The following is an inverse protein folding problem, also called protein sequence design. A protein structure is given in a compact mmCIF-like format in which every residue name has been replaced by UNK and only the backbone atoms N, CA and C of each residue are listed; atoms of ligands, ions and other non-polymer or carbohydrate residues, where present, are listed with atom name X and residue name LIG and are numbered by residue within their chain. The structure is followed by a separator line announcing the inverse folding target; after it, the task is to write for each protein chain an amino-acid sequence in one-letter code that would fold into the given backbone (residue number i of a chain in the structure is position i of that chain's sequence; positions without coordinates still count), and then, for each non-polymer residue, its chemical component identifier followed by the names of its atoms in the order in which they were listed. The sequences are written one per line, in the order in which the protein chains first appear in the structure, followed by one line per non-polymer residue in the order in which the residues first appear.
data_IF_613079380688
#
_entry.id   IF_613079380688
#
_cell.length_a   1.000
_cell.length_b   1.000
_cell.length_c   1.000
_cell.angle_alpha   90.00
_cell.angle_beta   90.00
_cell.angle_gamma   90.00
#
_symmetry.space_group_name_H-M   'P 1'
#
loop_
_entity.id
_entity.type
_entity.pdbx_description
1 polymer ?
#
# COMPACT_ATOMS: atom_id res chain seq x y z
N UNK A 1 -2.56 9.36 5.02
CA UNK A 1 -2.24 7.66 5.46
C UNK A 1 -1.49 7.07 4.06
N UNK A 2 -0.62 6.16 3.96
CA UNK A 2 -0.18 5.39 2.79
C UNK A 2 0.09 4.15 3.66
N UNK A 3 0.48 3.60 2.64
CA UNK A 3 0.68 1.74 2.72
C UNK A 3 2.23 1.18 2.38
N UNK A 4 3.01 1.02 3.24
CA UNK A 4 4.66 0.82 2.97
C UNK A 4 4.94 -0.55 3.30
N UNK A 5 5.59 -1.28 2.43
CA UNK A 5 5.95 -3.05 2.44
C UNK A 5 7.04 -2.72 3.05
N UNK A 6 7.73 -3.35 4.40
CA UNK A 6 8.55 -3.04 5.24
C UNK A 6 9.81 -3.71 4.38
N UNK A 7 10.92 -3.55 3.93
CA UNK A 7 11.63 -3.95 3.17
C UNK A 7 12.82 -3.09 3.46
N UNK A 8 14.29 -3.78 3.41
CA UNK A 8 15.44 -2.82 3.26
C UNK A 8 15.64 -1.71 2.26
N UNK A 9 14.79 -2.60 0.91
CA UNK A 9 15.18 -1.39 -0.14
C UNK A 9 14.19 -0.11 -0.03
N UNK A 10 13.23 -0.60 0.00
CA UNK A 10 11.86 0.46 0.43
C UNK A 10 12.32 1.51 1.76
N UNK A 11 12.74 0.97 2.36
CA UNK A 11 13.43 1.88 3.48
C UNK A 11 14.26 2.88 2.97
N UNK A 12 15.48 2.44 2.39
CA UNK A 12 16.36 2.73 1.90
C UNK A 12 15.98 4.25 0.99
N UNK A 13 15.20 3.64 0.03
CA UNK A 13 14.65 4.46 -0.67
C UNK A 13 13.83 6.17 -0.37
N UNK A 14 12.94 5.63 0.77
CA UNK A 14 11.98 6.80 1.44
C UNK A 14 13.34 7.47 2.36
N UNK A 15 14.21 6.99 2.58
CA UNK A 15 15.21 7.96 3.63
C UNK A 15 16.30 8.39 2.67
N UNK A 16 16.09 8.53 1.61
CA UNK A 16 17.22 8.62 0.43
C UNK A 16 16.09 9.91 0.33
N UNK A 17 15.10 9.79 0.02
CA UNK A 17 14.27 10.72 -0.67
C UNK A 17 13.97 11.84 0.18
N UNK A 18 13.40 10.95 1.55
CA UNK A 18 13.26 11.98 2.85
C UNK A 18 14.94 13.16 3.05
N UNK A 19 15.83 12.64 2.79
CA UNK A 19 16.66 13.76 2.80
C UNK A 19 17.20 14.78 1.53
N UNK A 20 16.77 14.24 0.57
CA UNK A 20 16.72 15.24 -0.81
C UNK A 20 15.01 16.12 -0.49
N UNK A 21 14.37 15.79 0.61
CA UNK A 21 12.95 16.60 0.55
C UNK A 21 12.79 17.43 1.72
N UNK A 22 13.55 17.43 2.59
CA UNK A 22 13.59 17.79 3.89
C UNK A 22 15.18 18.49 4.04
N UNK A 23 15.22 18.87 3.34
CA UNK A 23 16.72 19.70 3.50
C UNK A 23 16.88 20.21 5.00
N UNK A 24 18.13 20.47 5.54
CA UNK A 24 18.45 20.82 7.33
C UNK A 24 18.33 19.64 7.50
N UNK A 25 16.86 18.54 7.52
CA UNK A 25 16.70 17.77 8.52
C UNK A 25 18.32 16.35 8.84
N UNK A 26 18.63 16.41 9.77
CA UNK A 26 19.66 15.61 10.16
C UNK A 26 19.12 14.25 9.84
N UNK A 27 19.76 13.30 8.91
CA UNK A 27 20.07 11.62 8.86
C UNK A 27 19.48 11.31 10.10
N UNK A 28 19.95 11.17 10.96
CA UNK A 28 19.31 10.22 12.37
C UNK A 28 17.66 10.60 12.89
N UNK A 29 17.59 12.00 11.93
CA UNK A 29 16.09 12.66 12.77
C UNK A 29 15.37 11.60 12.13
N UNK A 30 15.55 12.14 10.76
CA UNK A 30 14.48 11.90 9.91
C UNK A 30 14.41 9.99 9.69
N UNK A 31 15.89 9.32 10.03
CA UNK A 31 15.46 7.83 10.15
C UNK A 31 14.15 7.85 11.55
N UNK A 32 14.27 8.44 13.01
CA UNK A 32 14.05 8.18 13.58
C UNK A 32 12.22 8.83 13.54
N UNK A 33 12.15 10.00 12.98
CA UNK A 33 10.84 10.41 12.47
C UNK A 33 9.98 9.19 11.38
N UNK A 34 10.79 8.84 10.47
CA UNK A 34 9.68 7.76 9.93
C UNK A 34 9.94 6.43 10.66
N UNK A 35 10.68 6.15 11.22
CA UNK A 35 9.96 4.71 12.21
C UNK A 35 8.89 5.06 13.37
N UNK A 36 8.88 6.28 13.61
CA UNK A 36 7.76 6.78 14.58
C UNK A 36 6.19 6.81 13.53
N UNK A 37 6.88 7.38 12.66
CA UNK A 37 5.37 7.13 11.00
C UNK A 37 4.87 5.77 10.99
N UNK A 38 6.01 5.24 11.07
CA UNK A 38 5.66 3.48 11.07
C UNK A 38 4.97 2.51 12.13
N UNK A 39 4.87 3.47 13.14
CA UNK A 39 4.85 2.86 13.83
C UNK A 39 5.27 2.41 15.42
N UNK A 40 6.96 2.23 15.11
CA UNK A 40 7.68 2.00 16.02
C UNK A 40 8.34 3.05 16.64
N UNK A 41 8.92 3.01 18.24
CA UNK A 41 9.60 3.78 19.02
C UNK A 41 11.58 3.94 18.59
N UNK A 42 11.77 3.43 17.80
CA UNK A 42 13.12 3.67 17.21
C UNK A 42 13.17 3.50 15.87
N UNK A 43 14.43 3.95 14.96
CA UNK A 43 14.56 3.19 14.01
C UNK A 43 15.34 1.71 14.50
N UNK A 44 15.64 1.59 15.01
CA UNK A 44 16.30 -0.04 15.55
C UNK A 44 15.55 -1.48 15.51
N UNK A 45 14.52 -0.81 15.89
CA UNK A 45 13.22 -1.67 15.92
C UNK A 45 12.76 -1.64 14.83
N UNK A 46 12.70 -0.84 14.40
CA UNK A 46 11.91 -0.82 12.73
C UNK A 46 12.96 -1.70 11.74
N UNK A 47 14.30 -1.58 11.91
CA UNK A 47 15.19 -2.71 11.09
C UNK A 47 15.26 -4.08 12.12
N UNK A 48 15.27 -4.10 13.12
CA UNK A 48 14.99 -5.46 13.52
C UNK A 48 13.54 -6.28 12.98
N UNK A 49 12.54 -5.47 13.09
CA UNK A 49 10.87 -5.99 12.61
C UNK A 49 11.10 -6.47 10.74
N UNK A 50 12.07 -5.29 10.31
CA UNK A 50 12.07 -6.41 8.75
C UNK A 50 12.91 -7.11 9.13
N UNK A 51 14.23 -7.31 9.47
CA UNK A 51 14.84 -8.55 9.33
C UNK A 51 14.63 -9.72 9.73
N UNK A 52 13.38 -9.72 11.01
CA UNK A 52 12.78 -11.03 11.29
C UNK A 52 11.84 -11.36 10.27
N UNK A 53 10.82 -10.23 9.40
CA UNK A 53 9.96 -10.56 8.89
C UNK A 53 10.77 -11.56 7.70
N UNK A 54 9.78 -12.38 6.92
CA UNK A 54 9.79 -13.27 5.94
C UNK A 54 10.25 -12.46 4.41
N UNK A 55 11.12 -12.22 3.79
CA UNK A 55 11.25 -11.31 2.93
C UNK A 55 10.51 -11.63 1.37
N UNK A 56 9.87 -12.76 1.79
CA UNK A 56 8.51 -12.81 0.54
C UNK A 56 7.85 -12.55 0.61
N UNK A 57 7.22 -12.19 1.97
CA UNK A 57 5.98 -11.93 2.64
C UNK A 57 6.00 -10.56 3.91
N UNK A 58 6.98 -9.66 3.43
CA UNK A 58 6.98 -8.13 4.54
C UNK A 58 6.18 -7.82 4.93
N UNK A 59 5.99 -7.14 6.19
CA UNK A 59 4.93 -6.55 6.93
C UNK A 59 4.67 -5.34 5.90
N UNK A 60 3.25 -5.11 5.84
CA UNK A 60 3.19 -3.77 5.71
C UNK A 60 2.39 -2.72 6.94
N UNK A 61 3.25 -1.52 6.44
CA UNK A 61 3.28 -0.41 7.79
C UNK A 61 2.42 0.31 6.91
N UNK A 62 1.06 0.71 7.81
CA UNK A 62 0.31 1.89 7.86
C UNK A 62 0.83 2.91 8.01
N UNK A 63 1.61 4.39 7.19
CA UNK A 63 2.49 4.99 7.66
C UNK A 63 1.76 6.60 7.68
N UNK A 64 1.90 6.91 9.32
CA UNK A 64 1.26 8.30 9.83
C UNK A 64 1.78 9.03 9.40
N UNK A 65 1.56 10.08 8.66
CA UNK A 65 2.14 11.22 8.82
C UNK A 65 2.02 12.12 9.85
N UNK A 66 1.32 11.85 10.20
CA UNK A 66 1.40 12.98 11.44
C UNK A 66 2.48 12.47 13.18
N UNK A 67 2.62 11.23 12.75
CA UNK A 67 3.12 10.94 13.89
C UNK A 67 4.56 10.89 13.41
N UNK A 68 4.79 10.97 11.95
CA UNK A 68 6.33 11.55 11.27
C UNK A 68 6.61 12.74 11.75
N UNK A 69 5.44 13.59 11.40
CA UNK A 69 5.64 15.49 11.73
C UNK A 69 5.48 15.40 13.24
N UNK A 70 5.28 15.02 13.82
CA UNK A 70 5.01 15.35 15.45
C UNK A 70 6.45 14.50 15.71
N UNK A 71 7.25 13.80 15.86
CA UNK A 71 8.25 13.51 15.93
C UNK A 71 9.49 14.41 15.64
N UNK A 72 9.42 14.93 13.99
CA UNK A 72 10.18 15.79 13.91
C UNK A 72 10.38 17.43 14.50
N UNK A 73 9.15 18.23 14.86
CA UNK A 73 8.77 18.76 15.37
C UNK A 73 9.16 18.79 16.91
N UNK A 74 9.33 17.11 17.70
CA UNK A 74 9.94 17.14 19.12
C UNK A 74 11.26 17.37 19.18
N UNK A 75 12.20 17.11 17.61
CA UNK A 75 13.55 17.35 17.46
C UNK A 75 13.83 18.79 16.95
N UNK A 76 13.04 19.45 16.52
CA UNK A 76 13.00 21.13 16.21
C UNK A 76 13.24 21.34 14.55
N UNK A 77 12.04 20.11 14.25
CA UNK A 77 12.38 20.66 12.86
C UNK A 77 10.40 20.78 12.14
N UNK A 78 10.22 21.84 11.16
CA UNK A 78 9.35 21.66 11.00
C UNK A 78 9.32 21.70 9.31
N UNK A 79 8.60 20.80 8.85
CA UNK A 79 8.50 20.25 7.44
C UNK A 79 7.13 20.36 7.26
N UNK A 80 6.52 20.39 5.84
CA UNK A 80 5.14 20.60 5.49
C UNK A 80 4.99 19.15 5.10
N UNK A 81 3.58 18.94 5.85
CA UNK A 81 2.62 17.69 5.52
C UNK A 81 2.69 17.31 4.35
N UNK A 82 2.30 16.01 4.21
CA UNK A 82 1.95 15.07 3.04
C UNK A 82 3.13 14.68 2.37
N UNK A 83 4.78 14.58 2.51
CA UNK A 83 6.04 14.48 2.11
C UNK A 83 6.10 13.31 2.14
N UNK A 84 6.04 12.17 3.31
CA UNK A 84 6.43 10.74 3.76
C UNK A 84 5.11 10.40 2.93
N UNK A 85 3.41 10.84 2.54
CA UNK A 85 2.56 9.93 1.45
C UNK A 85 3.57 9.97 -0.05
N UNK A 86 3.53 10.93 0.12
CA UNK A 86 4.19 11.09 -1.24
C UNK A 86 5.21 10.26 -1.87
N UNK A 87 6.08 10.22 -0.79
CA UNK A 87 7.27 9.47 -1.13
C UNK A 87 6.82 7.73 -1.39
N UNK A 88 6.21 7.50 -0.89
CA UNK A 88 5.59 6.04 -0.18
C UNK A 88 5.19 5.62 -1.63
N UNK A 89 4.21 6.59 -2.07
CA UNK A 89 3.41 6.10 -3.12
C UNK A 89 3.93 6.29 -4.33
N UNK A 90 5.56 7.03 -4.19
CA UNK A 90 6.23 7.34 -5.51
C UNK A 90 6.15 6.27 -6.60
N UNK A 91 6.13 6.02 -7.61
CA UNK A 91 5.76 5.08 -9.04
C UNK A 91 7.74 4.45 -8.90
N UNK A 92 8.86 5.15 -8.36
CA UNK A 92 9.60 4.68 -8.13
C UNK A 92 10.34 4.09 -7.15
N UNK A 93 9.34 3.45 -6.18
CA UNK A 93 9.05 2.63 -4.80
C UNK A 93 9.78 1.37 -5.15
N UNK A 94 10.79 0.68 -4.85
CA UNK A 94 11.45 -0.56 -5.51
C UNK A 94 10.27 -1.41 -5.20
N UNK A 95 9.94 -1.81 -4.31
CA UNK A 95 8.90 -2.48 -3.72
C UNK A 95 7.50 -2.07 -3.31
N UNK A 96 6.80 -1.08 -4.39
CA UNK A 96 5.92 -0.87 -4.27
C UNK A 96 4.27 -2.09 -4.29
N UNK A 97 3.67 -1.78 -3.44
CA UNK A 97 2.12 -2.23 -3.40
C UNK A 97 1.16 -2.17 -4.40
N UNK A 98 0.78 -1.37 -5.02
CA UNK A 98 0.30 -1.02 -5.77
C UNK A 98 1.07 0.12 -7.16
N UNK A 99 0.03 0.23 -8.07
CA UNK A 99 0.86 0.98 -9.41
C UNK A 99 0.17 1.79 -9.98
N UNK A 100 0.22 3.22 -10.76
CA UNK A 100 -0.40 4.28 -11.08
C UNK A 100 0.03 3.54 -13.10
N UNK A 101 -0.79 3.36 -13.98
CA UNK A 101 -0.77 3.30 -14.93
C UNK A 101 -1.82 4.40 -15.60
N UNK A 102 -1.11 4.86 -17.11
CA UNK A 102 -1.77 5.36 -18.22
C UNK A 102 -3.03 4.41 -18.56
N UNK A 103 -4.50 4.97 -19.03
CA UNK A 103 -5.06 4.45 -20.02
C UNK A 103 -4.64 3.29 -20.76
N UNK A 104 -4.47 2.31 -21.09
CA UNK A 104 -4.48 0.79 -22.23
C UNK A 104 -3.20 1.35 -22.09
N UNK A 105 -2.15 1.60 -20.93
CA UNK A 105 -0.70 1.14 -21.28
C UNK A 105 -0.61 -0.55 -20.59
N UNK A 106 -1.28 -1.56 -21.80
CA UNK A 106 -1.30 -2.94 -21.76
C UNK A 106 0.29 -3.54 -21.18
N UNK A 107 1.26 -2.79 -21.86
CA UNK A 107 2.80 -3.45 -21.79
C UNK A 107 2.89 -2.92 -20.31
N UNK A 108 2.91 -2.22 -19.73
CA UNK A 108 3.38 -1.97 -18.32
C UNK A 108 2.33 -2.52 -17.30
N UNK A 109 1.08 -2.65 -17.44
CA UNK A 109 -0.04 -3.38 -16.45
C UNK A 109 0.69 -5.00 -16.86
N UNK A 110 0.99 -5.54 -18.05
CA UNK A 110 1.43 -7.10 -17.69
C UNK A 110 2.67 -7.05 -17.17
N UNK A 111 3.57 -6.48 -16.97
CA UNK A 111 4.80 -6.35 -16.32
C UNK A 111 4.17 -5.96 -14.84
N UNK A 112 3.45 -5.16 -14.34
CA UNK A 112 3.26 -5.18 -13.15
C UNK A 112 2.68 -6.87 -12.44
N UNK A 113 1.71 -6.91 -13.59
CA UNK A 113 0.68 -8.36 -13.62
C UNK A 113 1.74 -9.61 -12.80
N UNK A 114 2.53 -9.50 -13.53
CA UNK A 114 4.43 -10.46 -13.91
C UNK A 114 4.88 -10.54 -12.25
N UNK A 115 5.21 -9.63 -12.10
CA UNK A 115 5.45 -8.76 -10.87
C UNK A 115 4.69 -9.06 -9.58
N UNK A 116 4.08 -9.06 -9.61
CA UNK A 116 2.85 -9.64 -8.54
C UNK A 116 2.82 -10.72 -8.68
N UNK A 117 2.42 -11.70 -9.71
CA UNK A 117 2.97 -12.82 -9.36
C UNK A 117 4.18 -13.67 -9.20
N UNK A 118 5.07 -12.95 -9.31
CA UNK A 118 5.94 -13.16 -9.23
C UNK A 118 6.82 -13.14 -7.76
N UNK A 119 6.00 -12.13 -7.14
CA UNK A 119 5.88 -11.48 -5.04
C UNK A 119 4.84 -12.26 -4.79
N UNK A 120 3.86 -12.86 -5.19
CA UNK A 120 2.84 -13.63 -4.24
C UNK A 120 1.95 -12.28 -3.74
N UNK A 121 1.54 -11.43 -4.50
CA UNK A 121 0.65 -10.51 -4.17
C UNK A 121 -0.13 -9.88 -4.69
N UNK A 122 -1.38 -8.96 -4.31
CA UNK A 122 -2.45 -8.62 -4.68
C UNK A 122 -2.03 -8.18 -6.27
N UNK A 123 -2.76 -8.02 -7.34
CA UNK A 123 -2.38 -7.23 -8.26
C UNK A 123 -3.60 -5.85 -8.24
N UNK A 124 -2.69 -4.91 -7.47
CA UNK A 124 -3.87 -3.29 -7.44
C UNK A 124 -3.22 -2.48 -7.99
N UNK A 125 -4.03 -1.67 -8.74
CA UNK A 125 -3.11 -0.47 -9.53
C UNK A 125 -4.49 0.32 -9.70
N UNK A 126 -4.25 2.03 -9.72
CA UNK A 126 -4.91 3.06 -10.39
C UNK A 126 -4.88 3.33 -11.69
N UNK A 127 -5.96 3.95 -12.23
CA UNK A 127 -5.50 4.76 -13.73
C UNK A 127 -6.29 5.59 -13.44
N UNK A 128 -5.62 7.05 -13.64
CA UNK A 128 -5.96 8.17 -13.47
C UNK A 128 -6.65 8.92 -14.89
N UNK A 129 -7.98 9.23 -15.22
CA UNK A 129 -8.51 9.40 -16.18
C UNK A 129 -8.83 10.93 -15.95
N UNK A 130 -8.89 12.35 -16.98
CA UNK A 130 -9.25 13.19 -16.90
C UNK A 130 -10.12 14.08 -16.19
N UNK A 131 -10.77 13.89 -15.61
CA UNK A 131 -12.01 13.97 -14.53
C UNK A 131 -11.92 13.23 -12.61
N UNK A 132 -11.10 11.93 -12.87
CA UNK A 132 -11.60 10.78 -11.98
C UNK A 132 -10.84 10.16 -11.86
N UNK A 133 -10.16 8.97 -11.31
CA UNK A 133 -9.62 7.92 -11.14
C UNK A 133 -10.47 6.43 -10.88
N UNK A 134 -10.12 5.55 -11.26
CA UNK A 134 -10.26 4.51 -10.87
C UNK A 134 -9.09 3.55 -10.16
N UNK A 135 -9.51 2.63 -9.33
CA UNK A 135 -8.92 1.40 -8.76
C UNK A 135 -9.51 0.20 -9.49
N UNK A 136 -8.55 -0.49 -9.60
CA UNK A 136 -8.68 -2.40 -10.33
C UNK A 136 -8.17 -2.74 -8.84
N UNK A 137 -8.95 -4.05 -8.65
CA UNK A 137 -8.04 -5.22 -8.21
C UNK A 137 -8.09 -6.61 -8.95
N UNK A 138 -7.26 -7.77 -8.26
CA UNK A 138 -7.16 -9.10 -8.90
C UNK A 138 -6.28 -9.44 -7.74
N UNK A 139 -7.08 -10.27 -6.99
CA UNK A 139 -6.28 -11.26 -6.58
C UNK A 139 -5.49 -12.67 -7.54
N UNK A 140 -4.72 -12.52 -8.14
CA UNK A 140 -4.20 -13.58 -9.42
C UNK A 140 -4.24 -14.73 -8.43
N UNK A 141 -4.98 -15.91 -8.54
CA UNK A 141 -4.58 -16.89 -8.36
C UNK A 141 -2.74 -17.71 -8.49
N UNK A 142 -2.41 -17.98 -7.55
CA UNK A 142 -1.15 -17.90 -7.77
C UNK A 142 -0.99 -19.18 -7.45
N UNK A 143 -1.71 -20.20 -7.48
CA UNK A 143 -2.10 -21.56 -6.70
C UNK A 143 -3.47 -22.09 -6.97
N UNK A 144 -3.53 -23.17 -8.05
CA UNK A 144 -4.73 -24.02 -7.67
C UNK A 144 -5.42 -24.81 -5.98
N UNK A 145 -4.27 -24.10 -5.52
CA UNK A 145 -4.30 -24.62 -4.08
C UNK A 145 -4.99 -23.51 -3.24
N UNK A 146 -5.44 -21.97 -3.78
CA UNK A 146 -6.41 -21.42 -3.30
C UNK A 146 -8.05 -21.32 -4.04
N UNK A 147 -8.36 -22.18 -4.82
CA UNK A 147 -9.39 -22.40 -5.21
C UNK A 147 -10.90 -23.02 -4.24
N UNK A 148 -10.29 -24.08 -3.22
CA UNK A 148 -11.25 -24.25 -2.27
C UNK A 148 -11.09 -23.21 -1.13
N UNK A 149 -10.90 -21.79 -1.30
CA UNK A 149 -11.26 -20.53 -0.14
C UNK A 149 -11.90 -19.77 -0.49
N UNK A 150 -13.31 -20.08 -0.92
CA UNK A 150 -14.84 -19.48 -0.86
C UNK A 150 -14.94 -20.11 0.58
N UNK A 151 -14.52 -20.10 1.30
CA UNK A 151 -15.45 -19.92 2.70
C UNK A 151 -16.32 -18.37 2.39
N UNK A 152 -17.39 -18.80 1.91
CA UNK A 152 -18.20 -17.82 1.48
C UNK A 152 -18.80 -16.37 2.59
N UNK A 153 -18.51 -17.08 4.29
CA UNK A 153 -18.65 -16.06 5.19
C UNK A 153 -17.24 -15.13 5.20
N UNK A 154 -16.16 -15.75 5.04
CA UNK A 154 -14.70 -14.88 4.88
C UNK A 154 -14.52 -13.97 3.58
N UNK A 155 -14.92 -14.52 2.75
CA UNK A 155 -14.88 -13.74 1.77
C UNK A 155 -16.46 -12.50 1.62
N UNK A 156 -17.79 -12.87 1.95
CA UNK A 156 -18.03 -11.91 2.72
C UNK A 156 -17.70 -10.84 3.46
N UNK A 157 -17.24 -11.25 4.57
CA UNK A 157 -16.78 -10.26 5.33
C UNK A 157 -15.54 -9.44 4.79
N UNK A 158 -14.70 -10.01 4.02
CA UNK A 158 -13.51 -9.55 3.65
C UNK A 158 -14.35 -7.93 2.89
N UNK A 159 -15.46 -8.48 1.53
CA UNK A 159 -16.19 -7.49 0.88
C UNK A 159 -17.15 -6.75 1.66
N UNK A 160 -17.45 -6.87 2.53
CA UNK A 160 -17.96 -5.99 3.03
C UNK A 160 -16.66 -5.13 4.04
N UNK A 161 -15.88 -5.31 4.74
CA UNK A 161 -14.80 -4.67 4.77
C UNK A 161 -14.50 -3.39 3.98
N UNK A 162 -14.09 -4.09 2.78
CA UNK A 162 -13.64 -3.39 1.36
C UNK A 162 -14.75 -2.30 1.25
N UNK A 163 -16.21 -2.89 1.09
CA UNK A 163 -16.80 -1.84 0.76
C UNK A 163 -17.45 -0.71 2.18
N UNK A 164 -17.25 -1.04 3.29
CA UNK A 164 -17.04 0.38 4.54
C UNK A 164 -16.00 0.64 4.17
N UNK A 165 -14.57 0.47 4.03
CA UNK A 165 -13.69 1.42 3.31
C UNK A 165 -13.76 2.13 2.10
N UNK A 166 -14.46 1.59 1.05
CA UNK A 166 -15.01 2.58 0.17
C UNK A 166 -16.03 3.51 0.79
N UNK A 167 -16.93 3.36 1.01
CA UNK A 167 -18.29 4.44 1.56
C UNK A 167 -17.26 5.80 2.48
N UNK A 168 -15.95 5.26 3.15
CA UNK A 168 -15.55 5.88 3.81
C UNK A 168 -14.49 7.01 3.40
N UNK A 169 -14.10 6.66 2.29
CA UNK A 169 -12.93 6.93 1.39
C UNK A 169 -13.26 8.06 0.50
N UNK A 170 -14.47 7.27 -0.24
CA UNK A 170 -14.92 7.65 -1.28
C UNK A 170 -16.14 9.07 -0.83
N UNK A 171 -15.54 10.12 -1.53
CA UNK A 171 -16.36 10.96 -1.46
C UNK A 171 -17.56 10.74 -2.74
N UNK A 172 -18.76 10.44 -2.00
CA UNK A 172 -19.52 9.53 -2.54
C UNK A 172 -20.69 9.76 -3.92
N UNK A 173 -20.24 11.40 -4.06
CA UNK A 173 -21.52 11.55 -5.25
C UNK A 173 -21.51 11.00 -6.62
N UNK A 174 -20.46 10.04 -7.20
CA UNK A 174 -20.38 9.39 -8.41
C UNK A 174 -19.56 8.08 -8.09
N UNK A 175 -18.88 7.52 -6.80
CA UNK A 175 -18.11 6.57 -7.23
C UNK A 175 -19.01 5.44 -7.20
N UNK A 176 -18.74 4.74 -8.01
CA UNK A 176 -18.91 3.05 -7.92
C UNK A 176 -18.26 2.07 -7.68
N UNK A 177 -18.43 0.91 -6.75
CA UNK A 177 -17.65 0.00 -6.27
C UNK A 177 -18.40 -1.11 -7.26
N UNK A 178 -17.70 -1.84 -8.03
CA UNK A 178 -18.12 -3.21 -8.72
C UNK A 178 -17.23 -4.87 -8.42
N UNK A 179 -18.30 -5.80 -8.65
CA UNK A 179 -16.84 -7.23 -8.31
C UNK A 179 -17.44 -7.99 -7.13
N UNK A 180 -16.05 -8.38 -6.65
CA UNK A 180 -16.34 -9.54 -5.97
C UNK A 180 -15.38 -9.16 -4.53
N UNK A 181 -14.68 -9.42 -3.59
CA UNK A 181 -13.64 -9.70 -2.94
C UNK A 181 -12.50 -10.12 -3.54
N UNK A 182 -12.28 -10.54 -4.46
CA UNK A 182 -11.32 -10.83 -5.25
C UNK A 182 -10.97 -10.17 -6.33
N UNK A 183 -11.86 -10.05 -6.97
CA UNK A 183 -11.74 -9.68 -8.72
C UNK A 183 -13.11 -8.16 -8.49
N UNK A 184 -12.44 -6.85 -8.80
CA UNK A 184 -13.56 -5.82 -8.62
C UNK A 184 -12.58 -4.45 -9.10
N UNK A 185 -13.71 -3.11 -9.44
CA UNK A 185 -12.84 -2.30 -9.59
C UNK A 185 -13.86 -0.93 -8.51
N UNK A 186 -13.26 0.52 -8.26
CA UNK A 186 -14.14 1.21 -7.99
C UNK A 186 -13.48 2.85 -8.74
N UNK A 187 -14.56 3.11 -9.34
CA UNK A 187 -14.60 4.28 -10.62
C UNK A 187 -14.76 5.52 -10.18
N UNK A 188 -14.61 6.41 -10.61
CA UNK A 188 -15.37 8.10 -10.46
C UNK A 188 -15.01 8.54 -8.92
N UNK A 189 -13.32 8.11 -8.96
CA UNK A 189 -13.48 8.66 -7.55
C UNK A 189 -12.44 9.84 -7.95
N UNK A 190 -11.74 10.92 -6.91
CA UNK A 190 -10.41 11.22 -6.81
C UNK A 190 -9.63 10.82 -6.61
N UNK A 191 -8.83 11.51 -7.17
CA UNK A 191 -7.10 11.30 -7.32
C UNK A 191 -6.57 10.58 -5.83
N UNK A 192 -6.90 11.54 -4.67
CA UNK A 192 -6.56 10.99 -3.56
C UNK A 192 -7.37 10.21 -2.85
N UNK A 193 -8.42 10.31 -3.63
CA UNK A 193 -9.52 8.74 -3.08
C UNK A 193 -8.88 7.39 -3.14
N UNK A 194 -8.60 7.70 -4.56
CA UNK A 194 -8.30 6.22 -5.43
C UNK A 194 -7.15 6.40 -4.59
N UNK A 195 -5.56 6.86 -4.19
CA UNK A 195 -4.77 6.45 -3.90
C UNK A 195 -5.07 5.93 -2.40
N UNK A 196 -5.43 6.44 -1.56
CA UNK A 196 -5.95 5.75 -0.12
C UNK A 196 -6.58 4.81 -0.25
N UNK A 197 -7.48 4.26 -1.07
CA UNK A 197 -7.96 3.47 -1.40
C UNK A 197 -7.67 2.10 -2.30
N UNK A 198 -6.37 2.85 -2.81
CA UNK A 198 -5.26 1.39 -3.30
C UNK A 198 -4.50 0.90 -2.51
N UNK A 199 -4.33 2.16 -1.40
CA UNK A 199 -3.12 0.86 -0.11
C UNK A 199 -3.80 0.32 0.89
N UNK A 200 -5.40 0.63 0.83
CA UNK A 200 -6.24 0.44 1.54
C UNK A 200 -6.81 -1.55 1.18
N UNK A 201 -7.10 -1.28 0.04
CA UNK A 201 -7.76 -2.94 -0.67
C UNK A 201 -6.08 -3.70 -0.83
N UNK A 202 -5.01 -3.08 -1.09
CA UNK A 202 -3.96 -4.06 -0.65
C UNK A 202 -3.45 -4.54 0.42
N UNK A 203 -3.84 -3.32 1.63
CA UNK A 203 -3.57 -4.22 3.38
C UNK A 203 -4.95 -5.74 3.47
N UNK A 204 -6.06 -4.93 2.73
CA UNK A 204 -7.29 -6.16 3.08
C UNK A 204 -6.69 -7.24 2.76
N UNK A 205 -6.69 -7.52 0.86
CA UNK A 205 -6.53 -8.59 0.04
C UNK A 205 -5.34 -9.56 0.84
N UNK A 206 -3.77 -8.67 0.44
CA UNK A 206 -2.83 -9.59 1.40
C UNK A 206 -3.23 -9.73 2.75
N UNK A 207 -3.87 -9.61 3.39
CA UNK A 207 -4.36 -9.79 4.96
C UNK A 207 -4.58 -11.55 4.21
N UNK A 208 -6.00 -11.11 3.93
CA UNK A 208 -7.13 -12.31 3.11
C UNK A 208 -6.32 -13.44 2.68
N UNK A 209 -5.29 -13.51 1.66
CA UNK A 209 -4.49 -14.18 1.23
C UNK A 209 -3.09 -14.93 2.10
N UNK A 210 -3.14 -14.02 3.50
CA UNK A 210 -2.05 -14.65 4.57
C UNK A 210 -2.55 -15.66 5.04
N UNK A 211 -4.06 -15.83 5.24
CA UNK A 211 -4.61 -16.72 6.20
C UNK A 211 -5.70 -17.96 5.36
N UNK A 212 -5.46 -17.43 3.73
CA UNK A 212 -5.79 -18.73 3.06
C UNK A 212 -4.94 -20.34 3.25
N UNK A 213 -5.69 -21.28 3.65
CA UNK A 213 -4.16 -22.64 4.14
C UNK A 213 -3.73 -22.66 2.69
N UNK A 214 -2.90 -22.58 3.05
CA UNK A 214 -1.67 -23.62 1.89
C UNK A 214 -1.67 -25.18 2.28
N UNK A 215 -2.54 -25.77 1.00
CA UNK A 215 -1.98 -26.81 1.04
C UNK A 215 -1.26 -27.28 1.37
N UNK A 216 -0.63 -28.18 2.44
CA UNK A 216 0.89 -28.90 2.73
C UNK A 216 0.57 -30.25 1.94
N UNK A 217 1.45 -29.56 0.56
CA UNK A 217 1.62 -30.88 0.10
C UNK A 217 2.83 -31.92 0.74
#
# INVERSE_FOLDING_TARGET
MAALALTQLNLEFVKQSLRQRCEGVRSSHLSEALAAGCGYHTHMALVAAIRECDPRWPEVARVDDSRFLARLAGLGYMVDGGVLPAIVRSPKLPKGLWRIFRDGDIPAMDLWFRECQRRDIPYVYVTPRRKYARIDWDCISTDTRHDDVVATEASNALLDGMYKTFQRLAAPNKAMFEGSAFVGQIDHLTIDAALSLADEMFIALKGAMRFSPAKRS
#
